data_IF_474394380117
#
_entry.id   IF_474394380117
#
_cell.length_a   1.000
_cell.length_b   1.000
_cell.length_c   1.000
_cell.angle_alpha   90.00
_cell.angle_beta   90.00
_cell.angle_gamma   90.00
#
_symmetry.space_group_name_H-M   'P 1'
#
loop_
_entity.id
_entity.type
_entity.pdbx_description
1 polymer ?
#
# COMPACT_ATOMS: atom_id res chain seq x y z
N UNK A 1 10.61 35.72 47.09
CA UNK A 1 11.44 34.07 47.39
C UNK A 1 10.18 33.32 47.09
N UNK A 2 9.95 32.22 46.34
CA UNK A 2 8.76 31.24 45.91
C UNK A 2 9.34 30.18 46.30
N UNK A 3 8.37 29.23 46.94
CA UNK A 3 8.53 27.51 47.17
C UNK A 3 7.58 27.36 48.33
N UNK A 4 7.17 26.38 48.42
CA UNK A 4 6.52 25.12 47.73
C UNK A 4 5.24 24.64 48.42
N UNK A 5 4.23 23.91 47.81
CA UNK A 5 3.84 22.42 47.78
C UNK A 5 3.30 21.89 49.26
N UNK A 6 1.74 21.80 49.40
CA UNK A 6 1.47 20.47 48.62
C UNK A 6 -0.36 20.19 48.58
N UNK A 7 -0.93 19.89 47.19
CA UNK A 7 -1.69 19.00 47.33
C UNK A 7 -2.17 18.62 45.95
N UNK A 8 -1.99 16.75 46.07
CA UNK A 8 -1.79 15.73 45.04
C UNK A 8 -2.91 15.42 45.10
N UNK A 9 -3.69 15.25 43.48
CA UNK A 9 -4.91 14.54 43.11
C UNK A 9 -4.51 14.06 41.58
N UNK A 10 -4.47 13.17 41.30
CA UNK A 10 -4.43 11.76 40.66
C UNK A 10 -5.35 11.90 39.39
N UNK A 11 -4.47 12.06 37.89
CA UNK A 11 -4.99 11.27 36.91
C UNK A 11 -3.87 11.06 35.88
N UNK A 12 -3.52 9.70 35.80
CA UNK A 12 -3.92 8.96 34.62
C UNK A 12 -3.20 8.88 33.32
N UNK A 13 -2.00 8.24 33.11
CA UNK A 13 -2.22 7.97 31.87
C UNK A 13 -1.77 8.06 30.67
N UNK A 14 -1.45 9.01 30.32
CA UNK A 14 -1.50 8.89 28.65
C UNK A 14 -0.10 8.41 28.04
N UNK A 15 0.72 7.12 27.73
CA UNK A 15 1.58 6.83 27.27
C UNK A 15 1.69 6.99 25.46
N UNK A 16 2.70 7.96 25.18
CA UNK A 16 2.96 7.99 23.87
C UNK A 16 4.29 7.48 23.80
N UNK A 17 4.94 6.45 23.71
CA UNK A 17 6.18 6.28 23.55
C UNK A 17 6.56 6.76 22.33
N UNK A 18 7.73 7.59 21.98
CA UNK A 18 8.28 7.96 21.30
C UNK A 18 8.35 7.22 20.25
N UNK A 19 7.77 6.93 19.05
CA UNK A 19 8.08 6.97 17.54
C UNK A 19 8.38 7.95 17.03
N UNK A 20 9.75 8.17 16.72
CA UNK A 20 10.66 9.48 16.15
C UNK A 20 10.30 8.34 14.38
N UNK A 21 9.45 8.88 14.02
CA UNK A 21 9.63 8.57 12.73
C UNK A 21 9.96 10.10 11.69
N UNK A 22 11.83 9.88 11.70
CA UNK A 22 12.50 10.36 11.04
C UNK A 22 11.60 10.51 9.69
N UNK A 23 11.31 11.44 9.20
CA UNK A 23 10.71 11.73 7.54
C UNK A 23 9.43 13.17 7.40
N UNK A 24 10.10 14.33 7.26
CA UNK A 24 9.45 15.21 7.11
C UNK A 24 8.28 14.82 5.42
N UNK A 25 7.38 14.20 6.22
CA UNK A 25 5.92 13.59 5.46
C UNK A 25 4.92 14.45 6.05
N UNK A 26 4.57 15.12 5.53
CA UNK A 26 3.28 16.38 6.03
C UNK A 26 1.94 15.23 6.44
N UNK A 27 0.91 15.46 6.84
CA UNK A 27 0.10 14.44 7.32
C UNK A 27 -0.78 14.08 5.82
N UNK A 28 -0.56 15.03 4.74
CA UNK A 28 -1.65 14.82 3.56
C UNK A 28 -0.81 13.62 2.66
N UNK A 29 0.51 13.10 3.02
CA UNK A 29 1.67 12.27 2.01
C UNK A 29 1.30 10.76 2.94
N UNK A 30 1.35 11.63 4.36
CA UNK A 30 0.81 10.14 5.20
C UNK A 30 -0.45 9.44 4.52
N UNK A 31 -1.90 10.34 4.38
CA UNK A 31 -3.50 10.31 3.97
C UNK A 31 -3.15 9.06 2.75
N UNK A 32 -2.44 9.67 1.71
CA UNK A 32 -2.33 9.28 0.75
C UNK A 32 -1.72 7.62 0.36
N UNK A 33 -0.76 7.83 1.16
CA UNK A 33 -0.14 5.97 1.30
C UNK A 33 -1.56 5.16 2.21
N UNK A 34 -2.49 5.72 2.73
CA UNK A 34 -3.08 4.76 3.43
C UNK A 34 -4.17 4.58 2.53
N UNK A 35 -4.60 5.70 1.62
CA UNK A 35 -5.81 5.18 0.58
C UNK A 35 -5.00 4.01 -0.55
N UNK A 36 -3.65 4.18 -0.84
CA UNK A 36 -2.93 2.75 -1.32
C UNK A 36 -3.14 1.51 -1.13
N UNK A 37 -2.52 1.89 0.28
CA UNK A 37 -2.65 0.33 1.37
C UNK A 37 -4.28 0.32 1.51
N UNK A 38 -5.14 0.90 1.54
CA UNK A 38 -6.82 0.28 1.38
C UNK A 38 -6.84 -0.18 0.19
N UNK A 39 -6.96 -0.11 -0.92
CA UNK A 39 -7.40 -0.07 -2.54
C UNK A 39 -6.26 -1.63 -2.89
N UNK A 40 -4.53 -1.58 -2.22
CA UNK A 40 -3.97 -2.57 -2.89
C UNK A 40 -3.87 -3.62 -1.58
N UNK A 41 -3.86 -4.54 -1.21
CA UNK A 41 -3.73 -5.24 -0.30
C UNK A 41 -2.12 -5.99 0.05
N UNK A 42 -1.93 -6.05 0.94
CA UNK A 42 -0.21 -6.41 1.21
C UNK A 42 1.14 -5.76 0.41
N UNK A 43 0.78 -4.80 0.33
CA UNK A 43 1.56 -3.63 -0.19
C UNK A 43 2.16 -2.64 1.16
N UNK A 44 3.95 -2.61 1.63
CA UNK A 44 4.46 -2.11 2.34
C UNK A 44 4.21 -0.66 2.28
N UNK A 45 4.60 0.28 3.64
CA UNK A 45 4.70 1.67 3.30
C UNK A 45 5.03 2.32 2.71
N UNK A 46 6.98 1.45 2.49
CA UNK A 46 7.80 2.32 1.25
C UNK A 46 7.38 1.70 -0.20
N UNK A 47 7.06 0.90 -0.46
CA UNK A 47 6.17 0.33 -1.60
C UNK A 47 5.11 1.51 -2.11
N UNK A 48 4.42 1.68 -1.25
CA UNK A 48 3.78 3.09 -1.47
C UNK A 48 4.50 4.00 -2.00
N UNK A 49 4.69 4.57 -0.84
CA UNK A 49 5.74 5.81 -0.85
C UNK A 49 6.64 5.81 -1.90
N UNK A 50 7.32 4.64 -2.69
CA UNK A 50 8.05 4.50 -3.57
C UNK A 50 7.03 5.13 -5.46
N UNK A 51 6.00 4.48 -5.32
CA UNK A 51 5.00 4.22 -6.49
C UNK A 51 4.35 5.71 -6.57
N UNK A 52 4.06 6.32 -4.92
CA UNK A 52 3.07 7.50 -5.05
C UNK A 52 4.28 8.56 -5.50
N UNK A 53 5.64 9.04 -5.07
CA UNK A 53 7.11 9.39 -5.55
C UNK A 53 7.20 9.68 -7.37
N UNK A 54 7.25 8.28 -7.63
CA UNK A 54 7.42 7.77 -9.22
C UNK A 54 5.87 8.64 -9.92
N UNK A 55 5.21 8.43 -9.05
CA UNK A 55 3.75 9.44 -9.88
C UNK A 55 3.27 9.89 -9.30
N UNK A 56 4.57 10.84 -9.19
CA UNK A 56 3.92 12.69 -8.57
C UNK A 56 2.98 12.35 -7.83
N UNK A 57 2.32 11.23 -6.73
CA UNK A 57 1.68 11.68 -5.82
C UNK A 57 0.04 11.29 -6.14
N UNK A 58 0.17 10.99 -7.11
CA UNK A 58 -1.08 10.78 -7.88
C UNK A 58 -1.52 9.28 -7.50
N UNK A 59 -2.23 8.74 -6.76
CA UNK A 59 -2.86 8.07 -6.03
C UNK A 59 -3.65 6.65 -6.68
N UNK A 60 -4.15 7.29 -7.72
CA UNK A 60 -4.89 6.84 -8.79
C UNK A 60 -3.55 5.69 -9.19
N UNK A 61 -2.48 6.50 -9.91
CA UNK A 61 -1.55 6.16 -10.92
C UNK A 61 -0.49 4.64 -10.01
N UNK A 62 -0.46 5.38 -8.34
CA UNK A 62 0.41 4.57 -7.80
C UNK A 62 -0.35 2.99 -7.20
N UNK A 63 -1.92 3.31 -7.14
CA UNK A 63 -2.51 2.04 -7.35
C UNK A 63 -2.25 1.11 -8.21
N UNK A 64 -2.43 1.86 -9.62
CA UNK A 64 -2.69 1.43 -10.72
C UNK A 64 -0.91 0.29 -11.32
N UNK A 65 0.16 1.08 -10.83
CA UNK A 65 1.49 0.40 -10.88
C UNK A 65 1.65 -0.73 -9.85
N UNK A 66 1.11 -0.73 -8.85
CA UNK A 66 0.73 -1.81 -7.65
C UNK A 66 0.41 -2.73 -8.17
N UNK A 67 -0.69 -2.93 -8.42
CA UNK A 67 -1.38 -3.57 -9.02
C UNK A 67 -0.41 -4.46 -10.64
N UNK A 68 -0.05 -3.94 -10.94
CA UNK A 68 0.86 -4.79 -12.74
C UNK A 68 1.76 -5.22 -11.55
N UNK A 69 2.33 -4.21 -10.60
CA UNK A 69 3.68 -5.42 -9.81
C UNK A 69 3.15 -6.62 -9.22
N UNK A 70 1.79 -6.63 -8.58
CA UNK A 70 1.63 -7.71 -7.93
C UNK A 70 1.06 -8.95 -8.84
N UNK A 71 0.91 -8.72 -10.18
CA UNK A 71 0.45 -9.41 -10.71
C UNK A 71 1.95 -10.15 -11.69
N UNK A 72 2.67 -9.43 -11.94
CA UNK A 72 4.31 -9.22 -12.58
C UNK A 72 4.32 -10.29 -11.70
N UNK A 73 4.71 -10.23 -10.46
CA UNK A 73 5.52 -10.90 -9.44
C UNK A 73 5.03 -12.33 -9.19
N UNK A 74 4.04 -12.87 -10.29
CA UNK A 74 3.22 -14.18 -10.14
C UNK A 74 4.27 -14.60 -11.28
N UNK A 75 5.12 -14.04 -12.33
CA UNK A 75 6.36 -14.52 -13.24
C UNK A 75 5.13 -15.10 -14.44
N UNK A 76 4.00 -15.12 -14.75
CA UNK A 76 3.28 -15.48 -15.23
C UNK A 76 3.30 -14.51 -16.67
N UNK A 77 3.60 -13.08 -16.84
CA UNK A 77 3.12 -12.38 -18.19
C UNK A 77 4.20 -11.27 -17.13
N UNK A 78 4.45 -10.88 -18.91
CA UNK A 78 5.00 -9.21 -18.86
C UNK A 78 4.15 -8.58 -18.19
N UNK A 79 5.16 -6.90 -17.62
CA UNK A 79 4.60 -5.96 -17.03
C UNK A 79 3.56 -5.13 -17.90
N UNK A 80 3.46 -5.24 -19.70
CA UNK A 80 2.27 -4.78 -20.36
C UNK A 80 1.18 -5.75 -20.37
N UNK A 81 1.54 -7.33 -20.97
CA UNK A 81 0.60 -7.69 -20.27
C UNK A 81 -0.48 -7.84 -19.22
N UNK A 82 -0.07 -7.86 -18.12
CA UNK A 82 -0.64 -7.50 -17.04
C UNK A 82 -1.56 -6.30 -16.76
N UNK A 83 -0.91 -5.44 -17.14
CA UNK A 83 -1.64 -4.17 -17.73
C UNK A 83 -2.81 -4.10 -18.53
N UNK A 84 -2.71 -4.79 -19.45
CA UNK A 84 -4.16 -5.04 -20.43
C UNK A 84 -5.09 -5.59 -19.93
N UNK A 85 -4.57 -7.46 -19.09
CA UNK A 85 -5.40 -8.08 -18.17
C UNK A 85 -6.09 -6.89 -16.94
N UNK A 86 -5.52 -5.97 -16.94
CA UNK A 86 -5.89 -5.28 -15.30
C UNK A 86 -6.76 -4.21 -15.64
N UNK A 87 -6.91 -3.88 -16.97
CA UNK A 87 -7.70 -2.68 -17.68
C UNK A 87 -9.35 -3.72 -18.38
N UNK A 88 -8.77 -5.12 -18.76
CA UNK A 88 -10.19 -5.96 -19.18
C UNK A 88 -10.81 -6.18 -17.97
N UNK A 89 -10.59 -6.48 -16.77
CA UNK A 89 -10.96 -6.72 -15.67
C UNK A 89 -11.48 -5.25 -14.50
N UNK A 90 -11.91 -3.89 -15.41
CA UNK A 90 -11.45 -3.00 -14.86
C UNK A 90 -10.77 -2.46 -13.48
N UNK A 91 -9.50 -3.38 -13.26
CA UNK A 91 -8.95 -2.95 -12.24
C UNK A 91 -8.78 -3.97 -11.31
N UNK A 92 -10.08 -4.91 -11.38
CA UNK A 92 -9.96 -5.68 -11.05
C UNK A 92 -8.84 -7.17 -10.11
N UNK A 93 -7.99 -6.15 -9.47
CA UNK A 93 -6.63 -7.44 -9.06
C UNK A 93 -7.14 -8.65 -8.62
N UNK A 94 -8.27 -9.02 -7.93
CA UNK A 94 -8.22 -10.28 -7.93
C UNK A 94 -9.11 -11.38 -9.05
N UNK A 95 -9.71 -10.43 -9.85
CA UNK A 95 -10.43 -11.35 -11.13
C UNK A 95 -9.30 -12.00 -12.30
N UNK A 96 -8.29 -10.71 -12.43
CA UNK A 96 -7.18 -10.47 -13.05
C UNK A 96 -6.42 -11.62 -12.81
N UNK A 97 -5.80 -11.53 -11.48
CA UNK A 97 -5.16 -12.83 -10.86
C UNK A 97 -5.50 -14.25 -11.38
N UNK A 98 -6.97 -14.60 -10.81
CA UNK A 98 -7.72 -15.88 -11.12
C UNK A 98 -7.39 -15.85 -12.47
N UNK A 99 -7.75 -14.97 -13.49
CA UNK A 99 -7.80 -15.33 -14.31
C UNK A 99 -6.78 -15.74 -14.89
N UNK A 100 -5.41 -15.69 -14.97
CA UNK A 100 -4.06 -15.59 -15.32
C UNK A 100 -3.56 -16.85 -14.76
N UNK A 101 -3.79 -17.54 -13.50
CA UNK A 101 -3.65 -18.50 -12.71
C UNK A 101 -4.17 -19.86 -13.25
N UNK A 102 -5.67 -19.90 -13.66
CA UNK A 102 -6.49 -20.35 -14.28
C UNK A 102 -6.03 -21.01 -15.68
N UNK A 103 -5.71 -20.21 -16.40
CA UNK A 103 -4.77 -20.12 -17.82
C UNK A 103 -3.72 -20.89 -17.79
N UNK A 104 -2.99 -20.69 -16.73
CA UNK A 104 -1.65 -21.49 -16.72
C UNK A 104 -2.15 -23.20 -15.91
N UNK A 105 -2.85 -23.08 -15.01
CA UNK A 105 -3.06 -24.60 -14.57
C UNK A 105 -3.66 -24.80 -16.08
N UNK A 106 -4.98 -24.61 -17.06
CA UNK A 106 -5.56 -25.40 -17.94
C UNK A 106 -4.05 -25.61 -18.72
N UNK A 107 -3.33 -24.85 -19.01
CA UNK A 107 -1.96 -25.10 -20.17
C UNK A 107 -1.43 -26.01 -18.81
N UNK A 108 -0.91 -26.73 -17.86
CA UNK A 108 -0.34 -27.26 -17.22
C UNK A 108 -1.19 -28.58 -17.32
N UNK A 109 -2.17 -28.90 -17.36
CA UNK A 109 -3.01 -30.15 -17.00
C UNK A 109 -2.65 -31.03 -18.26
N UNK A 110 -2.54 -29.97 -19.56
CA UNK A 110 -2.14 -31.34 -20.62
C UNK A 110 -0.92 -31.70 -20.86
N UNK A 111 -0.36 -32.28 -20.29
CA UNK A 111 1.04 -32.67 -20.14
C UNK A 111 0.97 -33.93 -19.51
#
# INVERSE_FOLDING_TARGET
FSSNNSNSTVKATCGLQKIIYDGSEGPRSSEKIRLVQDTVHGVTTEECKAALQNHSWNVQKAVQYLKVEQLFCLGLKTRLECQKVLEMFNWNLEQASCHLLDSYNASQLKR
#
